data_IF_872645331487
#
_entry.id   IF_872645331487
#
_cell.length_a   1.000
_cell.length_b   1.000
_cell.length_c   1.000
_cell.angle_alpha   90.00
_cell.angle_beta   90.00
_cell.angle_gamma   90.00
#
_symmetry.space_group_name_H-M   'P 1'
#
loop_
_entity.id
_entity.type
_entity.pdbx_description
1 polymer ?
#
# COMPACT_ATOMS: atom_id res chain seq x y z
N UNK A 1 -2.05 16.94 18.43
CA UNK A 1 -1.33 17.47 17.49
C UNK A 1 -1.38 16.61 16.18
N UNK A 2 -2.03 16.95 15.29
CA UNK A 2 -2.08 16.18 13.75
C UNK A 2 -0.45 15.96 13.19
N UNK A 3 0.29 15.36 13.54
CA UNK A 3 1.37 15.12 12.75
C UNK A 3 1.32 14.98 11.16
N UNK A 4 1.32 16.04 10.37
CA UNK A 4 1.00 15.64 9.04
C UNK A 4 1.87 14.56 8.56
N UNK A 5 1.34 13.32 8.34
CA UNK A 5 1.77 12.47 7.47
C UNK A 5 2.13 13.07 6.26
N UNK A 6 3.03 13.52 6.13
CA UNK A 6 3.86 13.85 4.80
C UNK A 6 3.18 12.98 4.11
N UNK A 7 2.54 13.48 3.36
CA UNK A 7 1.78 12.54 2.22
C UNK A 7 2.97 12.67 0.91
N UNK A 8 3.19 11.91 0.16
CA UNK A 8 4.13 12.16 -0.80
C UNK A 8 3.44 13.30 -1.88
N UNK A 9 3.71 14.10 -1.93
CA UNK A 9 3.37 15.11 -3.00
C UNK A 9 3.53 14.70 -4.25
N UNK A 10 3.26 15.21 -5.43
CA UNK A 10 3.66 14.63 -6.57
C UNK A 10 5.36 15.24 -6.85
N UNK A 11 5.31 16.26 -6.21
CA UNK A 11 7.07 15.97 -6.69
C UNK A 11 7.60 14.90 -5.70
N UNK A 12 7.45 14.35 -4.55
CA UNK A 12 8.00 13.19 -4.38
C UNK A 12 7.75 11.78 -5.15
N UNK A 13 6.82 11.75 -5.79
CA UNK A 13 6.02 11.05 -6.83
C UNK A 13 7.32 11.44 -8.15
N UNK A 14 7.39 11.94 -8.59
CA UNK A 14 8.24 12.44 -9.86
C UNK A 14 9.81 12.48 -9.57
N UNK A 15 10.18 12.71 -8.09
CA UNK A 15 11.26 11.90 -7.88
C UNK A 15 12.14 10.35 -7.81
N UNK A 16 10.84 10.03 -7.36
CA UNK A 16 11.00 8.39 -7.19
C UNK A 16 10.96 7.89 -8.44
N UNK A 17 9.75 8.14 -9.50
CA UNK A 17 10.16 7.90 -10.59
C UNK A 17 11.26 7.75 -11.25
N UNK A 18 11.85 9.40 -11.07
CA UNK A 18 12.92 9.52 -11.83
C UNK A 18 14.13 8.55 -11.50
N UNK A 19 14.05 8.63 -10.06
CA UNK A 19 15.55 7.71 -9.75
C UNK A 19 15.35 6.72 -10.13
N UNK A 20 14.03 6.09 -10.31
CA UNK A 20 13.81 4.63 -11.16
C UNK A 20 13.88 4.77 -13.05
N UNK A 21 14.37 5.44 -13.51
CA UNK A 21 14.55 6.12 -14.87
C UNK A 21 13.09 5.87 -15.32
N UNK A 22 12.46 6.40 -14.74
CA UNK A 22 10.89 6.93 -15.24
C UNK A 22 10.32 7.89 -15.26
N UNK A 23 9.12 8.35 -15.79
CA UNK A 23 8.47 9.54 -15.91
C UNK A 23 6.90 9.37 -15.71
N UNK A 24 6.92 10.56 -15.17
CA UNK A 24 5.77 11.15 -14.57
C UNK A 24 4.19 11.11 -15.26
N UNK A 25 3.55 10.29 -15.51
CA UNK A 25 2.57 10.10 -16.58
C UNK A 25 1.08 10.93 -15.92
N UNK A 26 0.29 11.70 -16.83
CA UNK A 26 -1.25 11.70 -15.76
C UNK A 26 -1.91 10.56 -15.56
N UNK A 27 -1.74 9.43 -16.06
CA UNK A 27 -2.14 8.01 -15.84
C UNK A 27 -1.67 7.33 -14.42
N UNK A 28 0.14 7.84 -14.22
CA UNK A 28 0.27 7.23 -13.01
C UNK A 28 0.07 8.35 -11.50
N UNK A 29 0.19 9.52 -11.93
CA UNK A 29 -0.28 10.39 -11.32
C UNK A 29 -1.95 10.40 -10.47
N UNK A 30 -2.52 10.01 -11.67
CA UNK A 30 -4.02 9.66 -11.09
C UNK A 30 -4.23 8.15 -10.35
N UNK A 31 -3.56 7.33 -10.39
CA UNK A 31 -3.24 5.89 -9.89
C UNK A 31 -3.08 6.41 -8.61
N UNK A 32 -1.91 7.01 -8.66
CA UNK A 32 -1.33 6.92 -7.14
C UNK A 32 -2.27 8.30 -6.55
N UNK A 33 -2.74 9.42 -6.72
CA UNK A 33 -3.73 10.06 -6.08
C UNK A 33 -4.22 9.41 -5.46
N UNK A 34 -5.55 8.11 -5.99
CA UNK A 34 -6.48 7.29 -5.63
C UNK A 34 -6.29 6.84 -5.07
N UNK A 35 -4.62 6.03 -4.53
CA UNK A 35 -4.28 5.15 -3.57
C UNK A 35 -4.02 6.41 -2.21
N UNK A 36 -3.99 7.50 -2.67
CA UNK A 36 -3.42 8.53 -1.33
C UNK A 36 -4.78 9.07 -0.80
N UNK A 37 -6.10 9.14 -1.53
CA UNK A 37 -7.47 10.32 -1.40
C UNK A 37 -8.27 8.74 -0.55
N UNK A 38 -7.43 7.70 -0.61
CA UNK A 38 -8.81 6.36 0.03
C UNK A 38 -8.20 5.64 0.33
N UNK A 39 -7.55 5.06 1.41
CA UNK A 39 -6.86 4.43 2.22
C UNK A 39 -7.20 2.80 2.34
N UNK A 40 -8.00 2.53 2.11
CA UNK A 40 -8.81 1.00 2.04
C UNK A 40 -8.38 -0.12 1.19
N UNK A 41 -7.08 0.10 1.39
CA UNK A 41 -6.66 -1.46 0.19
C UNK A 41 -7.24 -1.28 -0.62
N UNK A 42 -7.03 -0.96 -1.83
CA UNK A 42 -8.02 -1.47 -2.84
C UNK A 42 -7.49 -2.34 -3.80
N UNK A 43 -8.12 -2.87 -4.65
CA UNK A 43 -7.05 -4.29 -5.42
C UNK A 43 -6.96 -3.12 -6.90
N UNK A 44 -6.56 -3.77 -8.02
CA UNK A 44 -6.58 -2.90 -9.13
C UNK A 44 -8.10 -2.74 -9.84
N UNK A 45 -8.48 -3.56 -9.69
CA UNK A 45 -10.06 -3.31 -10.60
C UNK A 45 -10.82 -2.32 -9.89
N UNK A 46 -10.89 -2.42 -8.22
CA UNK A 46 -11.94 -1.28 -7.39
C UNK A 46 -10.89 0.22 -8.08
N UNK A 47 -9.54 0.44 -8.04
CA UNK A 47 -8.88 1.58 -8.48
C UNK A 47 -9.44 1.76 -9.97
N UNK A 48 -9.43 0.74 -10.54
CA UNK A 48 -10.02 1.02 -12.33
C UNK A 48 -11.21 1.52 -12.25
N UNK A 49 -12.21 1.34 -11.78
CA UNK A 49 -13.75 1.86 -11.18
C UNK A 49 -13.59 3.26 -10.64
N UNK A 50 -12.57 3.84 -10.32
CA UNK A 50 -12.40 5.42 -9.71
C UNK A 50 -12.09 5.86 -10.60
N UNK A 51 -10.31 5.68 -11.21
CA UNK A 51 -10.26 6.69 -11.98
C UNK A 51 -10.39 6.77 -13.10
N UNK A 52 -11.31 5.44 -13.61
CA UNK A 52 -11.87 5.62 -14.97
C UNK A 52 -13.37 6.75 -14.82
N UNK A 53 -13.67 6.76 -13.49
CA UNK A 53 -14.48 8.38 -13.16
C UNK A 53 -13.71 9.52 -14.03
N UNK A 54 -12.60 9.62 -13.60
CA UNK A 54 -11.92 10.75 -14.29
C UNK A 54 -11.27 11.11 -15.42
N UNK A 55 -11.10 9.69 -15.87
CA UNK A 55 -10.18 9.07 -17.18
C UNK A 55 -11.13 8.32 -17.77
N UNK A 56 -11.97 8.29 -18.37
CA UNK A 56 -12.96 7.35 -19.19
C UNK A 56 -12.20 6.32 -20.23
N UNK A 57 -11.00 6.90 -20.99
CA UNK A 57 -9.90 6.22 -21.58
C UNK A 57 -9.11 4.98 -20.72
N UNK A 58 -8.86 5.32 -19.88
CA UNK A 58 -7.84 4.10 -19.31
C UNK A 58 -8.35 2.65 -19.17
N UNK A 59 -7.46 2.12 -19.30
CA UNK A 59 -7.78 0.70 -19.55
C UNK A 59 -7.30 -0.31 -18.01
N UNK A 60 -8.15 -0.98 -17.84
CA UNK A 60 -7.25 -1.95 -17.01
C UNK A 60 -5.79 -2.55 -17.03
N UNK A 61 -5.68 -2.27 -17.80
CA UNK A 61 -4.08 -3.14 -18.39
C UNK A 61 -3.08 -2.07 -18.21
N UNK A 62 -3.72 -0.85 -18.00
CA UNK A 62 -2.65 0.19 -17.32
C UNK A 62 -2.88 0.96 -16.41
N UNK A 63 -3.87 0.25 -15.63
CA UNK A 63 -4.10 0.55 -14.30
C UNK A 63 -2.99 -0.45 -13.82
N UNK A 64 -2.86 -1.77 -13.86
CA UNK A 64 -2.03 -2.62 -13.70
C UNK A 64 -0.41 -2.25 -13.90
N UNK A 65 -0.29 -2.06 -15.14
CA UNK A 65 0.92 -1.16 -15.33
C UNK A 65 1.84 0.18 -14.57
N UNK A 66 0.45 1.20 -13.98
CA UNK A 66 0.85 2.22 -13.47
C UNK A 66 1.08 1.14 -11.86
N UNK A 67 0.11 0.75 -10.99
CA UNK A 67 0.51 0.19 -9.93
C UNK A 67 1.93 -0.32 -9.71
N UNK A 68 2.41 -1.60 -10.67
CA UNK A 68 3.39 -2.12 -10.82
C UNK A 68 5.09 -1.20 -10.84
N UNK A 69 4.59 -0.32 -11.48
CA UNK A 69 5.62 0.89 -11.50
C UNK A 69 5.44 1.50 -10.45
N UNK A 70 4.71 1.88 -9.57
CA UNK A 70 4.40 2.66 -8.46
C UNK A 70 5.22 1.93 -7.51
N UNK A 71 4.85 0.55 -7.15
CA UNK A 71 5.53 -1.03 -6.49
C UNK A 71 6.84 -0.98 -6.55
N UNK A 72 7.84 -1.33 -7.76
CA UNK A 72 9.21 -1.31 -8.30
C UNK A 72 9.73 0.40 -7.70
N UNK A 73 8.92 0.99 -7.73
CA UNK A 73 9.74 2.56 -7.07
C UNK A 73 9.22 2.49 -5.80
N UNK A 74 8.89 1.69 -4.93
CA UNK A 74 9.04 1.79 -3.55
C UNK A 74 8.09 2.73 -3.11
N UNK A 75 6.99 3.52 -3.49
CA UNK A 75 6.31 3.79 -2.95
C UNK A 75 4.82 3.56 -3.05
N UNK A 76 4.25 2.55 -3.32
CA UNK A 76 2.98 1.40 -3.09
C UNK A 76 3.68 0.29 -2.50
N UNK A 77 3.11 -0.63 -1.71
CA UNK A 77 3.48 -1.85 -1.55
C UNK A 77 1.70 -2.63 -1.99
N UNK A 78 2.43 -4.05 -2.86
CA UNK A 78 1.04 -4.96 -3.31
C UNK A 78 0.85 -5.74 -2.28
N UNK A 79 -0.18 -5.86 -1.55
CA UNK A 79 -0.63 -6.88 -0.13
C UNK A 79 -1.19 -7.82 -0.87
N UNK A 80 -0.81 -9.33 -0.77
CA UNK A 80 -1.17 -10.75 -0.89
C UNK A 80 -1.68 -11.38 0.19
N UNK A 81 -3.24 -11.60 0.11
CA UNK A 81 -3.83 -12.45 1.25
C UNK A 81 -3.98 -13.60 0.34
N UNK A 82 -4.37 -14.89 1.01
CA UNK A 82 -4.11 -16.45 0.72
C UNK A 82 -5.52 -16.14 -0.18
N UNK A 83 -6.33 -16.77 -1.05
CA UNK A 83 -7.38 -16.66 -1.48
C UNK A 83 -7.87 -15.57 -2.58
N UNK A 84 -7.20 -14.33 -1.86
CA UNK A 84 -8.00 -12.95 -2.13
C UNK A 84 -7.14 -12.26 -3.30
N UNK A 85 -7.90 -11.24 -4.34
CA UNK A 85 -6.94 -10.53 -5.03
C UNK A 85 -5.84 -9.72 -4.76
N UNK A 86 -4.96 -9.39 -4.77
CA UNK A 86 -3.82 -8.78 -4.73
C UNK A 86 -4.64 -7.36 -4.03
N UNK A 87 -3.89 -6.28 -3.11
CA UNK A 87 -4.66 -5.35 -2.60
C UNK A 87 -3.54 -4.45 -2.37
N UNK A 88 -3.32 -3.06 -2.55
CA UNK A 88 -1.96 -2.15 -2.53
C UNK A 88 -2.91 -0.90 -1.91
N UNK A 89 -1.11 -0.60 -1.49
CA UNK A 89 -1.11 -0.19 0.51
C UNK A 89 0.18 1.16 -0.32
N UNK A 90 -0.29 2.35 0.19
CA UNK A 90 0.30 3.34 0.04
C UNK A 90 1.37 4.10 1.28
N UNK A 91 1.13 3.23 2.13
CA UNK A 91 1.77 3.55 3.63
C UNK A 91 3.17 2.78 3.58
N UNK A 92 3.89 3.77 4.04
CA UNK A 92 5.38 3.36 4.00
C UNK A 92 5.67 3.50 5.02
N UNK A 93 5.46 3.76 5.68
CA UNK A 93 5.63 3.38 7.50
C UNK A 93 5.60 1.99 7.81
N UNK A 94 6.27 1.76 8.81
CA UNK A 94 6.93 -0.07 8.89
C UNK A 94 4.87 -0.20 10.07
N UNK A 95 3.94 -1.19 9.54
CA UNK A 95 2.86 -1.40 9.82
C UNK A 95 2.54 -2.87 9.25
N UNK A 96 1.66 -3.58 10.02
CA UNK A 96 1.07 -5.00 9.45
C UNK A 96 0.00 -4.82 9.09
N UNK A 97 -0.89 -5.61 9.12
CA UNK A 97 -2.11 -5.56 8.02
C UNK A 97 -2.82 -6.34 8.68
N UNK A 98 -3.93 -6.20 9.10
CA UNK A 98 -5.27 -6.77 9.82
C UNK A 98 -6.53 -7.37 9.01
N UNK A 99 -6.69 -8.17 8.22
CA UNK A 99 -7.38 -8.96 7.14
C UNK A 99 -8.15 -9.28 7.97
N UNK A 100 -9.87 -8.91 7.54
CA UNK A 100 -11.26 -9.40 8.54
C UNK A 100 -11.38 -10.35 7.77
N UNK A 101 -11.50 -11.81 8.39
CA UNK A 101 -12.14 -13.16 7.38
C UNK A 101 -14.07 -13.28 6.94
N UNK A 102 -15.06 -11.66 7.89
CA UNK A 102 -15.82 -11.67 7.79
C UNK A 102 -16.22 -10.76 6.52
N UNK A 103 -15.59 -9.64 6.72
CA UNK A 103 -16.16 -8.69 6.04
C UNK A 103 -14.99 -8.05 4.95
N UNK A 104 -13.76 -8.92 4.67
CA UNK A 104 -12.86 -8.86 3.71
C UNK A 104 -11.83 -7.80 3.66
N UNK A 105 -12.41 -6.81 5.06
CA UNK A 105 -11.65 -5.74 5.46
C UNK A 105 -10.37 -5.43 5.72
N UNK A 106 -9.51 -4.81 5.02
CA UNK A 106 -8.07 -4.94 5.02
C UNK A 106 -7.97 -3.52 6.09
N UNK A 107 -7.22 -3.59 7.65
CA UNK A 107 -6.79 -2.86 8.52
C UNK A 107 -5.15 -2.24 8.50
N UNK A 108 -5.10 -0.98 8.46
CA UNK A 108 -3.17 -1.09 8.71
C UNK A 108 -3.05 -1.35 10.92
N UNK A 109 -2.33 -1.98 10.72
CA UNK A 109 -1.81 -1.41 12.54
C UNK A 109 -0.71 -1.58 12.56
N UNK A 110 -0.63 -0.35 13.27
CA UNK A 110 1.15 -0.07 13.67
C UNK A 110 1.73 -0.96 14.57
N UNK A 111 3.16 -0.44 14.25
CA UNK A 111 3.87 -1.21 14.61
C UNK A 111 5.05 -0.54 15.23
N UNK A 112 5.15 -0.99 16.16
CA UNK A 112 6.92 -0.08 17.08
C UNK A 112 7.83 -0.70 16.69
N UNK A 113 8.89 0.49 15.83
CA UNK A 113 9.72 0.08 15.49
C UNK A 113 10.63 -0.85 15.83
N UNK A 114 10.98 -0.73 17.32
CA UNK A 114 11.49 -1.89 18.03
C UNK A 114 11.58 -3.14 17.71
N UNK A 115 9.65 -3.71 17.12
CA UNK A 115 9.30 -4.99 16.71
C UNK A 115 9.73 -5.74 15.91
N UNK A 116 10.33 -4.81 14.65
CA UNK A 116 10.76 -5.46 13.60
C UNK A 116 12.72 -4.85 13.47
N UNK A 117 13.16 -4.33 14.43
CA UNK A 117 14.45 -4.69 15.00
C UNK A 117 14.64 -5.87 15.56
N UNK A 118 13.86 -6.60 16.34
CA UNK A 118 13.90 -7.86 17.43
C UNK A 118 13.26 -8.93 16.37
N UNK A 119 12.40 -8.27 15.12
CA UNK A 119 11.73 -9.61 14.20
C UNK A 119 13.02 -10.10 13.38
N UNK A 120 13.95 -9.55 12.82
CA UNK A 120 15.35 -9.62 11.78
C UNK A 120 16.41 -9.84 12.70
N UNK A 121 16.46 -9.08 13.98
CA UNK A 121 18.03 -9.91 14.85
C UNK A 121 17.12 -11.61 15.50
N UNK A 122 15.99 -12.33 14.76
CA UNK A 122 15.67 -13.41 15.12
C UNK A 122 16.45 -14.41 14.04
N UNK A 123 16.95 -13.65 12.84
CA UNK A 123 17.31 -14.73 11.60
C UNK A 123 18.72 -15.36 12.20
N UNK A 124 19.18 -16.38 11.75
CA UNK A 124 20.44 -17.31 11.91
C UNK A 124 21.61 -15.57 11.10
N UNK A 125 22.71 -16.02 11.66
CA UNK A 125 23.72 -15.57 10.76
C UNK A 125 23.75 -16.26 9.62
N UNK A 126 24.18 -14.85 8.94
CA UNK A 126 24.04 -14.72 7.51
C UNK A 126 23.15 -14.35 6.78
N UNK A 127 22.00 -14.31 7.34
CA UNK A 127 20.72 -13.86 6.88
C UNK A 127 20.19 -12.63 7.05
N UNK A 128 20.04 -12.12 5.96
CA UNK A 128 19.52 -10.65 6.01
C UNK A 128 17.91 -10.56 5.64
N UNK A 129 16.96 -9.92 5.88
CA UNK A 129 15.45 -9.73 5.53
C UNK A 129 16.11 -8.28 4.57
N UNK A 130 15.20 -8.12 3.48
CA UNK A 130 14.93 -7.16 2.94
C UNK A 130 14.06 -6.50 3.55
N UNK A 131 12.74 -7.59 3.72
CA UNK A 131 11.29 -6.60 4.07
C UNK A 131 10.64 -7.81 5.22
N UNK A 132 10.34 -7.12 6.18
CA UNK A 132 9.02 -8.15 6.77
C UNK A 132 7.51 -7.86 6.66
N UNK A 133 6.53 -8.80 6.58
CA UNK A 133 5.61 -8.16 6.52
C UNK A 133 4.61 -9.45 7.50
N UNK A 134 3.91 -8.43 8.13
CA UNK A 134 3.31 -9.14 9.10
C UNK A 134 1.74 -9.13 8.94
N UNK A 135 1.07 -9.87 8.90
CA UNK A 135 -0.24 -9.99 9.27
C UNK A 135 -1.13 -10.85 9.85
N UNK A 136 -2.02 -10.19 10.36
CA UNK A 136 -3.14 -10.82 11.44
C UNK A 136 -4.42 -11.22 10.72
N UNK A 137 -5.07 -12.12 10.50
CA UNK A 137 -6.41 -13.23 10.23
C UNK A 137 -6.72 -13.29 11.30
N UNK A 138 -8.54 -12.55 11.11
CA UNK A 138 -9.23 -12.88 12.27
C UNK A 138 -10.54 -12.24 12.08
N UNK A 139 -11.49 -12.01 13.10
CA UNK A 139 -12.35 -11.08 13.11
C UNK A 139 -12.79 -10.55 13.85
N UNK A 140 -13.05 -9.32 13.73
CA UNK A 140 -13.13 -7.69 14.65
C UNK A 140 -14.23 -7.59 15.84
N UNK A 141 -14.53 -7.91 16.75
CA UNK A 141 -15.70 -7.17 17.48
C UNK A 141 -15.77 -5.89 17.01
N UNK A 142 -16.87 -5.13 16.14
CA UNK A 142 -16.99 -3.97 15.90
C UNK A 142 -16.83 -2.99 17.06
N UNK A 143 -16.69 -3.89 18.13
CA UNK A 143 -16.48 -2.51 19.56
C UNK A 143 -15.19 -2.23 20.01
N UNK A 144 -14.42 -2.77 19.17
CA UNK A 144 -13.15 -2.50 18.66
C UNK A 144 -13.12 -1.67 18.24
N UNK A 145 -13.13 -0.36 18.15
CA UNK A 145 -12.96 0.94 17.61
C UNK A 145 -11.39 1.18 17.50
N UNK A 146 -10.93 0.63 16.58
CA UNK A 146 -9.64 0.82 15.48
C UNK A 146 -10.10 2.59 15.45
N UNK A 147 -9.41 3.22 16.41
CA UNK A 147 -9.45 4.60 15.92
C UNK A 147 -8.75 4.94 15.11
N UNK A 148 -9.23 5.51 13.59
CA UNK A 148 -8.55 6.15 12.64
C UNK A 148 -6.87 7.03 13.49
#
# INVERSE_FOLDING_TARGET
MLESRTQPSSAALNQRLADSGLRATPQRELVYEALLQRRDHPTADELFSRVKAELPGISLATVYNCLETLVQCGLVRAVNFERTSTRYCPNLTPHAHFHDDETGATLDVDLPPSLLADLKSALPPGLEASAVEITFRGSGSRKATLSP
#
